data_IF_910443531681
#
_entry.id   IF_910443531681
#
_cell.length_a   1.000
_cell.length_b   1.000
_cell.length_c   1.000
_cell.angle_alpha   90.00
_cell.angle_beta   90.00
_cell.angle_gamma   90.00
#
_symmetry.space_group_name_H-M   'P 1'
#
loop_
_entity.id
_entity.type
_entity.pdbx_description
1 polymer ?
#
# COMPACT_ATOMS: atom_id res chain seq x y z
N UNK A 1 -21.32 -19.43 19.71
CA UNK A 1 -20.35 -18.54 19.93
C UNK A 1 -18.95 -18.69 19.36
N UNK A 2 -18.30 -18.47 18.59
CA UNK A 2 -16.86 -18.32 19.05
C UNK A 2 -16.21 -18.13 20.08
N UNK A 3 -15.07 -18.93 20.61
CA UNK A 3 -14.18 -18.73 21.59
C UNK A 3 -13.09 -17.48 20.94
N UNK A 4 -13.35 -16.72 21.70
CA UNK A 4 -12.27 -15.47 21.32
C UNK A 4 -11.16 -15.92 22.28
N UNK A 5 -10.14 -16.15 21.39
CA UNK A 5 -8.62 -16.52 22.54
C UNK A 5 -7.86 -15.00 23.00
N UNK A 6 -8.26 -13.82 21.49
CA UNK A 6 -7.44 -12.69 22.16
C UNK A 6 -8.36 -11.71 22.13
N UNK A 7 -8.84 -11.04 22.80
CA UNK A 7 -9.72 -10.22 22.57
C UNK A 7 -9.22 -8.62 21.68
N UNK A 8 -7.38 -8.25 22.24
CA UNK A 8 -7.00 -7.53 21.79
C UNK A 8 -6.71 -7.59 20.49
N UNK A 9 -6.25 -8.88 19.50
CA UNK A 9 -6.38 -9.26 18.21
C UNK A 9 -7.64 -8.85 17.77
N UNK A 10 -8.97 -9.50 18.04
CA UNK A 10 -10.41 -9.63 17.64
C UNK A 10 -10.70 -8.06 17.20
N UNK A 11 -10.54 -7.38 18.58
CA UNK A 11 -11.01 -5.86 18.58
C UNK A 11 -9.75 -5.21 16.87
N UNK A 12 -8.86 -5.20 16.69
CA UNK A 12 -7.83 -4.87 16.20
C UNK A 12 -8.08 -5.20 14.48
N UNK A 13 -8.68 -7.21 14.16
CA UNK A 13 -8.98 -7.27 13.23
C UNK A 13 -10.05 -6.70 12.98
N UNK A 14 -11.23 -6.08 13.61
CA UNK A 14 -12.43 -6.03 13.36
C UNK A 14 -12.40 -4.75 12.99
N UNK A 15 -12.10 -3.69 13.53
CA UNK A 15 -11.80 -2.10 12.98
C UNK A 15 -10.94 -2.07 12.07
N UNK A 16 -9.75 -2.88 11.24
CA UNK A 16 -9.23 -2.93 10.45
C UNK A 16 -10.60 -3.51 9.27
N UNK A 17 -10.91 -4.23 9.32
CA UNK A 17 -12.43 -4.71 8.35
C UNK A 17 -13.29 -3.90 8.52
N UNK A 18 -13.43 -2.88 9.13
CA UNK A 18 -14.47 -1.39 8.95
C UNK A 18 -13.89 -0.65 8.05
N UNK A 19 -12.78 -0.29 8.22
CA UNK A 19 -11.22 0.72 7.70
C UNK A 19 -11.88 -0.04 5.87
N UNK A 20 -11.99 -0.76 6.07
CA UNK A 20 -12.03 -1.63 4.33
C UNK A 20 -13.06 -1.71 3.18
N UNK A 21 -13.68 -1.94 4.69
CA UNK A 21 -15.11 -1.60 4.33
C UNK A 21 -15.70 -0.10 3.42
N UNK A 22 -15.10 0.42 4.32
CA UNK A 22 -15.29 1.91 4.04
C UNK A 22 -14.57 2.69 3.09
N UNK A 23 -13.37 2.02 2.29
CA UNK A 23 -12.52 2.55 1.57
C UNK A 23 -13.15 1.69 0.06
N UNK A 24 -13.88 0.24 0.27
CA UNK A 24 -14.34 -0.46 -0.91
C UNK A 24 -15.27 0.10 -1.59
N UNK A 25 -16.22 1.28 -0.44
CA UNK A 25 -17.36 2.17 -1.28
C UNK A 25 -16.61 3.36 -1.53
N UNK A 26 -16.13 3.91 -1.02
CA UNK A 26 -14.65 5.27 -1.26
C UNK A 26 -14.36 4.83 -2.80
N UNK A 27 -13.73 3.49 -3.40
CA UNK A 27 -12.88 3.20 -3.73
C UNK A 27 -13.82 2.69 -5.40
N UNK A 28 -15.01 2.47 -5.58
CA UNK A 28 -15.88 1.80 -6.79
C UNK A 28 -16.50 3.22 -6.92
N UNK A 29 -17.33 4.10 -5.67
CA UNK A 29 -17.41 5.33 -5.95
C UNK A 29 -16.56 5.78 -7.05
N UNK A 30 -15.30 6.38 -6.83
CA UNK A 30 -14.42 6.79 -7.41
C UNK A 30 -14.03 6.14 -9.03
N UNK A 31 -14.23 4.24 -9.18
CA UNK A 31 -13.98 3.68 -10.19
C UNK A 31 -15.00 3.86 -10.90
N UNK A 32 -16.54 4.04 -10.49
CA UNK A 32 -17.40 4.18 -11.46
C UNK A 32 -17.42 5.95 -12.01
N UNK A 33 -17.15 7.01 -11.95
CA UNK A 33 -16.76 8.12 -11.88
C UNK A 33 -16.07 8.07 -13.44
N UNK A 34 -15.31 6.92 -14.01
CA UNK A 34 -14.48 6.70 -14.93
C UNK A 34 -15.07 5.95 -15.78
N UNK A 35 -16.03 4.78 -15.46
CA UNK A 35 -16.39 3.83 -15.85
C UNK A 35 -15.24 2.59 -15.63
N UNK A 36 -14.86 3.00 -14.53
CA UNK A 36 -14.30 1.45 -14.38
C UNK A 36 -14.74 0.66 -13.70
N UNK A 37 -13.13 -0.43 -13.35
CA UNK A 37 -13.98 -1.53 -12.31
C UNK A 37 -12.70 -1.53 -10.86
N UNK A 38 -13.87 -1.23 -9.96
CA UNK A 38 -12.76 -1.95 -8.21
C UNK A 38 -12.90 -3.02 -8.07
N UNK A 39 -12.33 -3.98 -7.42
CA UNK A 39 -12.12 -5.65 -7.98
C UNK A 39 -12.03 -5.90 -6.60
N UNK A 40 -12.27 -6.42 -5.31
CA UNK A 40 -11.70 -6.96 -4.14
C UNK A 40 -11.58 -8.72 -4.28
N UNK A 41 -11.98 -9.12 -5.50
CA UNK A 41 -12.57 -10.22 -5.64
C UNK A 41 -11.99 -11.15 -6.86
N UNK A 42 -11.09 -11.98 -7.05
CA UNK A 42 -11.30 -12.44 -8.39
C UNK A 42 -12.72 -12.77 -9.62
N UNK A 43 -12.72 -12.53 -10.54
CA UNK A 43 -14.00 -12.54 -11.96
C UNK A 43 -14.22 -13.86 -12.31
N UNK A 44 -13.17 -14.61 -12.17
CA UNK A 44 -13.51 -16.46 -12.14
C UNK A 44 -13.99 -17.40 -11.53
N UNK A 45 -15.39 -17.75 -11.96
CA UNK A 45 -15.81 -18.81 -10.50
C UNK A 45 -15.11 -19.78 -10.18
N UNK A 46 -15.28 -20.18 -9.16
CA UNK A 46 -14.43 -21.74 -8.63
C UNK A 46 -14.76 -22.68 -9.63
N UNK A 47 -14.21 -23.91 -9.20
CA UNK A 47 -14.93 -24.85 -9.40
C UNK A 47 -16.07 -26.00 -9.41
N UNK A 48 -16.77 -24.49 -7.82
CA UNK A 48 -17.71 -25.20 -7.52
C UNK A 48 -18.93 -23.81 -7.39
N UNK A 49 -18.63 -23.13 -9.13
CA UNK A 49 -19.27 -22.05 -9.58
C UNK A 49 -19.48 -20.69 -8.53
N UNK A 50 -18.98 -20.53 -7.26
CA UNK A 50 -18.95 -19.82 -6.41
C UNK A 50 -17.75 -18.59 -6.77
N UNK A 51 -18.16 -17.27 -6.47
CA UNK A 51 -17.27 -16.31 -7.17
C UNK A 51 -16.02 -16.50 -5.99
N UNK A 52 -14.66 -16.43 -6.28
CA UNK A 52 -13.60 -16.55 -5.48
C UNK A 52 -13.72 -15.45 -4.73
N UNK A 53 -13.05 -15.80 -2.73
CA UNK A 53 -12.77 -14.88 -2.14
C UNK A 53 -12.00 -13.93 -2.05
N UNK A 54 -10.91 -14.34 -2.81
CA UNK A 54 -9.53 -13.70 -2.94
C UNK A 54 -9.29 -12.85 -4.63
N UNK A 55 -8.14 -12.12 -4.57
CA UNK A 55 -8.16 -11.62 -5.74
C UNK A 55 -6.58 -11.36 -6.19
N UNK A 56 -6.24 -12.82 -6.52
CA UNK A 56 -5.38 -13.73 -6.84
C UNK A 56 -4.49 -13.01 -8.18
N UNK A 57 -3.24 -12.05 -7.95
CA UNK A 57 -2.88 -11.53 -8.91
C UNK A 57 -1.18 -12.61 -9.14
N UNK A 58 -0.80 -12.98 -10.21
CA UNK A 58 0.35 -13.38 -10.29
C UNK A 58 1.68 -12.67 -11.03
N UNK A 59 2.99 -12.64 -10.79
CA UNK A 59 4.28 -12.70 -10.98
C UNK A 59 4.83 -13.40 -12.69
N UNK A 60 5.71 -12.43 -12.85
CA UNK A 60 5.98 -13.29 -14.17
C UNK A 60 6.35 -15.03 -14.09
N UNK A 61 6.93 -15.00 -12.64
CA UNK A 61 7.03 -16.76 -12.22
C UNK A 61 5.78 -17.50 -12.06
N UNK A 62 5.14 -16.79 -12.05
CA UNK A 62 3.96 -17.79 -11.67
C UNK A 62 3.72 -17.90 -10.04
N UNK A 63 4.09 -17.29 -9.36
CA UNK A 63 4.10 -16.61 -8.07
C UNK A 63 2.37 -16.11 -7.60
N UNK A 64 2.02 -16.07 -7.02
CA UNK A 64 0.27 -15.83 -7.03
C UNK A 64 0.33 -15.02 -5.57
N UNK A 65 0.01 -13.71 -5.91
CA UNK A 65 -0.42 -12.48 -4.60
C UNK A 65 -1.67 -12.39 -4.59
N UNK A 66 -2.42 -12.16 -2.86
CA UNK A 66 -3.32 -11.94 -2.72
C UNK A 66 -4.01 -10.44 -2.64
N UNK A 67 -3.92 -9.49 -3.19
CA UNK A 67 -4.05 -8.01 -3.21
C UNK A 67 -5.45 -7.84 -2.77
N UNK A 68 -5.41 -7.06 -1.56
CA UNK A 68 -6.87 -6.23 -1.26
C UNK A 68 -7.52 -5.03 -2.20
N UNK A 69 -7.38 -4.77 -3.25
CA UNK A 69 -8.29 -4.12 -4.13
C UNK A 69 -7.27 -3.72 -5.47
N UNK A 70 -8.09 -4.10 -6.69
CA UNK A 70 -7.34 -3.47 -8.09
C UNK A 70 -8.84 -2.63 -8.53
N UNK A 71 -7.87 -1.24 -9.15
CA UNK A 71 -8.93 -0.28 -10.22
C UNK A 71 -8.69 -0.93 -11.90
N UNK A 72 -9.55 -1.58 -12.32
CA UNK A 72 -8.89 -1.92 -13.63
C UNK A 72 -9.85 -1.04 -14.47
N UNK A 73 -9.50 -1.37 -15.70
CA UNK A 73 -10.23 -0.62 -16.94
C UNK A 73 -11.28 -1.30 -17.55
N UNK A 74 -12.14 -1.17 -18.68
CA UNK A 74 -12.88 -1.87 -19.30
C UNK A 74 -12.27 -3.10 -20.04
N UNK A 75 -11.49 -3.24 -20.41
CA UNK A 75 -10.57 -4.44 -21.20
C UNK A 75 -9.59 -5.08 -20.01
N UNK A 76 -10.37 -5.09 -18.39
CA UNK A 76 -10.15 -5.79 -17.46
C UNK A 76 -7.99 -5.96 -17.35
N UNK A 77 -7.77 -4.59 -17.69
CA UNK A 77 -6.41 -4.25 -17.60
C UNK A 77 -6.21 -3.78 -16.32
N UNK A 78 -5.28 -4.35 -15.41
CA UNK A 78 -5.12 -3.21 -13.93
C UNK A 78 -4.27 -1.66 -13.86
N UNK A 79 -5.32 -0.91 -13.59
CA UNK A 79 -4.44 0.07 -13.48
C UNK A 79 -3.67 0.45 -12.04
N UNK A 80 -4.59 0.45 -10.49
CA UNK A 80 -3.84 0.97 -9.61
C UNK A 80 -4.22 -0.56 -8.51
N UNK A 81 -3.00 -0.95 -8.20
CA UNK A 81 -2.86 -1.56 -6.95
C UNK A 81 -3.36 -1.11 -5.22
N UNK A 82 -4.13 -1.37 -4.76
CA UNK A 82 -4.42 -1.48 -3.37
C UNK A 82 -4.18 -1.96 -2.19
N UNK A 83 -3.61 -1.96 -1.39
CA UNK A 83 -3.21 -2.74 -0.47
C UNK A 83 -3.83 -1.86 0.92
N UNK A 84 -4.54 -2.45 1.94
CA UNK A 84 -4.36 -1.85 3.45
C UNK A 84 -4.07 -2.43 4.81
N UNK A 85 -3.59 -1.93 5.41
CA UNK A 85 -3.21 -2.61 6.72
C UNK A 85 -3.76 -1.87 7.93
N UNK A 86 -4.07 -2.34 8.74
CA UNK A 86 -4.10 -1.60 10.12
C UNK A 86 -3.51 -2.48 11.13
N UNK A 87 -2.68 -1.23 11.82
CA UNK A 87 -1.41 -2.13 13.02
C UNK A 87 -1.59 -1.06 14.18
N UNK A 88 -2.01 -1.41 15.17
CA UNK A 88 -1.89 -1.32 15.98
C UNK A 88 -0.69 -1.13 17.58
N UNK A 89 -0.03 -1.78 16.88
CA UNK A 89 1.92 -2.16 17.41
C UNK A 89 2.78 -2.13 16.70
N UNK A 90 3.51 -1.45 16.88
CA UNK A 90 5.03 -1.12 15.58
C UNK A 90 5.60 -3.14 15.42
N UNK A 91 5.50 -4.01 16.15
CA UNK A 91 6.31 -5.20 15.84
C UNK A 91 5.94 -5.56 15.02
N UNK A 92 4.84 -5.70 14.11
CA UNK A 92 4.80 -6.07 12.55
C UNK A 92 4.93 -5.11 11.34
N UNK A 93 5.18 -3.83 11.74
CA UNK A 93 5.11 -2.68 10.54
C UNK A 93 6.28 -3.53 9.48
N UNK A 94 7.33 -3.74 10.16
CA UNK A 94 8.40 -4.13 8.74
C UNK A 94 7.98 -5.81 8.49
N UNK A 95 7.47 -6.21 8.91
CA UNK A 95 6.90 -7.31 8.23
C UNK A 95 5.58 -7.25 7.00
N UNK A 96 4.80 -6.59 7.51
CA UNK A 96 3.76 -5.85 6.81
C UNK A 96 3.54 -5.45 5.41
N UNK A 97 4.70 -4.11 5.95
CA UNK A 97 5.03 -2.95 4.82
C UNK A 97 6.11 -4.04 3.84
N UNK A 98 6.81 -5.20 4.27
CA UNK A 98 7.73 -5.87 3.31
C UNK A 98 7.09 -6.75 2.18
N UNK A 99 5.83 -7.12 2.67
CA UNK A 99 4.88 -7.76 1.95
C UNK A 99 4.38 -6.93 0.76
N UNK A 100 3.85 -5.65 1.12
CA UNK A 100 3.59 -4.50 0.72
C UNK A 100 4.23 -4.57 -0.48
N UNK A 101 5.65 -4.36 -0.22
CA UNK A 101 6.73 -3.49 -1.07
C UNK A 101 7.09 -5.10 -2.38
N UNK A 102 7.33 -6.49 -1.93
CA UNK A 102 7.31 -7.26 -2.57
C UNK A 102 6.09 -7.58 -3.59
N UNK A 103 4.63 -7.74 -3.14
CA UNK A 103 3.98 -7.92 -3.71
C UNK A 103 3.62 -6.82 -4.58
N UNK A 104 3.49 -5.87 -4.92
CA UNK A 104 2.99 -4.55 -5.77
C UNK A 104 4.74 -4.30 -6.42
N UNK A 105 5.53 -4.90 -6.69
CA UNK A 105 6.98 -4.79 -7.32
C UNK A 105 6.79 -5.78 -7.95
N UNK A 106 6.16 -7.25 -7.62
CA UNK A 106 5.90 -8.01 -8.27
C UNK A 106 5.11 -8.24 -9.41
N UNK A 107 3.80 -7.84 -9.03
CA UNK A 107 2.98 -7.44 -9.94
C UNK A 107 3.11 -6.41 -11.04
N UNK A 108 3.92 -5.52 -10.44
CA UNK A 108 3.79 -4.18 -11.77
C UNK A 108 4.94 -4.77 -12.30
N UNK A 109 5.95 -5.83 -12.53
CA UNK A 109 6.97 -6.00 -13.60
C UNK A 109 5.92 -6.86 -14.30
N UNK A 110 5.09 -7.38 -14.18
CA UNK A 110 3.86 -8.80 -14.87
C UNK A 110 3.03 -7.73 -16.23
N UNK A 111 2.30 -6.81 -15.06
CA UNK A 111 1.07 -5.94 -16.01
C UNK A 111 2.13 -4.51 -15.84
N UNK A 112 1.96 -4.09 -16.97
CA UNK A 112 2.70 -2.77 -17.22
C UNK A 112 1.93 -1.84 -17.72
N UNK A 113 0.85 -2.48 -17.51
CA UNK A 113 -0.73 -0.99 -17.75
C UNK A 113 -1.03 -0.77 -16.07
N UNK A 114 -0.42 -0.87 -15.02
CA UNK A 114 -0.60 -0.90 -13.77
C UNK A 114 0.00 0.97 -13.71
N UNK A 115 -0.58 2.08 -13.35
CA UNK A 115 -0.01 3.22 -13.09
C UNK A 115 0.58 3.74 -11.76
N UNK A 116 0.01 3.04 -11.10
CA UNK A 116 -0.08 3.39 -9.68
C UNK A 116 -0.28 2.09 -8.51
N UNK A 117 0.55 2.14 -7.64
CA UNK A 117 0.55 1.30 -6.61
C UNK A 117 0.32 2.45 -4.93
N UNK A 118 -1.01 2.11 -3.85
CA UNK A 118 -1.28 2.54 -2.83
C UNK A 118 -1.68 1.62 -1.41
N UNK A 119 -0.86 2.14 -1.08
CA UNK A 119 -0.77 1.82 0.23
C UNK A 119 -1.86 2.57 1.64
N UNK A 120 -2.80 2.51 1.81
CA UNK A 120 -3.32 2.76 2.82
C UNK A 120 -3.47 1.64 4.55
N UNK A 121 -2.95 3.20 5.23
CA UNK A 121 -2.44 2.29 6.26
C UNK A 121 -2.81 3.30 7.49
N UNK A 122 -3.27 1.88 8.33
CA UNK A 122 -4.26 2.58 9.75
C UNK A 122 -3.54 2.03 10.91
N UNK A 123 -3.05 3.54 11.86
CA UNK A 123 -2.71 3.08 13.22
C UNK A 123 -1.30 3.39 13.38
N UNK A 124 -0.36 2.76 13.87
CA UNK A 124 0.76 3.01 14.45
C UNK A 124 1.90 2.42 13.29
N UNK A 125 2.19 3.18 12.82
CA UNK A 125 3.45 3.48 11.40
C UNK A 125 4.34 3.49 11.95
N UNK A 126 6.05 2.64 11.51
CA UNK A 126 7.49 3.28 12.36
C UNK A 126 7.68 4.19 10.75
N UNK A 127 8.84 5.07 10.83
CA UNK A 127 8.63 6.33 9.91
C UNK A 127 10.13 5.52 9.09
N UNK A 128 10.58 4.15 9.69
CA UNK A 128 11.47 2.99 8.79
C UNK A 128 10.72 2.42 7.60
N UNK A 129 9.56 2.12 8.11
CA UNK A 129 8.66 0.96 7.32
C UNK A 129 7.71 1.97 6.42
N UNK A 130 7.60 3.43 7.00
CA UNK A 130 7.19 4.01 5.80
C UNK A 130 8.08 4.50 4.47
N UNK A 131 9.40 4.62 4.77
CA UNK A 131 10.23 5.05 4.29
C UNK A 131 10.66 3.85 3.32
N UNK A 132 10.74 2.52 4.25
CA UNK A 132 11.07 1.72 2.85
C UNK A 132 9.57 1.12 1.95
N UNK A 133 8.20 1.35 2.69
CA UNK A 133 7.34 1.37 1.48
C UNK A 133 7.24 2.24 0.26
N UNK A 134 7.65 3.74 0.82
CA UNK A 134 8.24 4.62 -0.76
C UNK A 134 9.16 4.30 -0.98
N UNK A 135 10.35 3.68 -0.93
CA UNK A 135 11.41 3.66 -1.28
C UNK A 135 11.25 2.67 -2.66
N UNK A 136 9.82 1.88 -3.03
CA UNK A 136 9.38 0.91 -3.64
C UNK A 136 8.50 1.70 -4.64
N UNK A 137 8.31 3.02 -4.57
CA UNK A 137 7.42 3.69 -5.56
C UNK A 137 5.81 3.21 -5.17
N UNK A 138 5.57 3.55 -4.09
CA UNK A 138 4.15 3.11 -3.80
C UNK A 138 3.91 4.03 -2.67
N UNK A 139 2.58 5.22 -3.08
CA UNK A 139 2.15 6.24 -2.63
C UNK A 139 1.53 5.73 -1.15
N UNK A 140 1.40 6.33 0.21
CA UNK A 140 1.00 6.41 0.88
C UNK A 140 0.20 6.76 1.79
N UNK A 141 -0.83 6.64 2.09
CA UNK A 141 -1.68 7.58 2.90
C UNK A 141 -1.76 7.08 4.17
N UNK A 142 -1.90 7.33 5.13
CA UNK A 142 -1.76 7.10 7.17
C UNK A 142 -2.85 7.93 7.83
N UNK A 143 -3.75 6.69 8.17
CA UNK A 143 -4.58 7.10 9.19
C UNK A 143 -4.11 6.79 10.32
N UNK A 144 -4.01 8.02 11.25
CA UNK A 144 -2.92 7.71 12.40
C UNK A 144 -3.61 7.55 13.47
N UNK A 145 -3.29 6.54 14.22
CA UNK A 145 -3.77 5.59 15.32
C UNK A 145 -4.72 6.94 16.66
N UNK A 146 -4.23 8.16 17.26
CA UNK A 146 -4.97 8.92 17.47
C UNK A 146 -6.39 9.04 17.27
N UNK A 147 -6.58 9.20 15.38
CA UNK A 147 -7.92 9.32 14.74
C UNK A 147 -8.71 7.94 15.12
N UNK A 148 -7.78 6.81 15.08
CA UNK A 148 -8.71 5.32 15.90
C UNK A 148 -9.37 5.69 17.07
N UNK A 149 -8.21 6.30 17.92
CA UNK A 149 -9.08 5.83 19.43
C UNK A 149 -9.94 7.22 19.49
N UNK A 150 -9.74 8.26 18.59
CA UNK A 150 -10.92 9.60 18.43
C UNK A 150 -12.48 8.79 17.92
N UNK A 151 -12.08 8.35 16.94
CA UNK A 151 -13.69 7.74 16.28
C UNK A 151 -14.05 6.41 17.11
N UNK A 152 -13.62 5.37 17.92
CA UNK A 152 -13.77 4.68 18.93
C UNK A 152 -14.60 5.17 20.21
N UNK A 153 -13.91 6.06 20.49
CA UNK A 153 -13.86 7.24 22.10
C UNK A 153 -15.42 7.92 21.65
N UNK A 154 -16.05 8.23 20.66
CA UNK A 154 -17.59 8.82 20.20
C UNK A 154 -18.44 7.72 20.46
N UNK A 155 -17.92 6.73 20.18
CA UNK A 155 -18.55 5.33 20.56
C UNK A 155 -18.89 4.99 21.92
N UNK A 156 -17.97 5.21 22.84
CA UNK A 156 -18.46 4.82 24.34
C UNK A 156 -17.09 3.69 24.38
N UNK A 157 -15.87 3.55 23.44
CA UNK A 157 -15.07 2.42 23.50
C UNK A 157 -13.50 2.99 23.81
N UNK A 158 -13.60 2.76 24.91
CA UNK A 158 -12.28 3.30 25.47
C UNK A 158 -10.73 2.49 24.32
N UNK A 159 -10.05 2.94 23.76
CA UNK A 159 -8.97 2.49 22.91
C UNK A 159 -7.64 2.44 23.11
N UNK A 160 -7.53 3.53 24.39
CA UNK A 160 -6.49 3.57 24.28
C UNK A 160 -5.19 3.43 25.40
N UNK A 161 -5.52 1.44 25.69
CA UNK A 161 -4.94 0.95 26.56
C UNK A 161 -3.20 0.13 25.80
N UNK A 162 -2.87 0.10 26.81
CA UNK A 162 -1.62 -0.91 26.49
C UNK A 162 -1.49 -2.04 26.31
N UNK A 163 -0.55 -3.15 25.79
CA UNK A 163 -0.35 -4.14 25.23
C UNK A 163 -0.91 -5.20 26.20
N UNK A 164 -0.91 -4.91 27.52
CA UNK A 164 -1.41 -5.85 28.94
C UNK A 164 -2.61 -5.48 29.14
N UNK A 165 -3.44 -4.82 29.01
CA UNK A 165 -4.37 -4.81 29.38
C UNK A 165 -5.64 -5.19 29.08
N UNK A 166 -5.83 -6.89 29.17
CA UNK A 166 -6.59 -7.65 28.86
C UNK A 166 -8.00 -7.48 29.08
N UNK A 167 -8.50 -6.88 30.24
CA UNK A 167 -10.01 -6.95 30.57
C UNK A 167 -10.26 -5.34 29.60
N UNK A 168 -9.67 -4.71 29.65
CA UNK A 168 -9.87 -3.08 28.64
C UNK A 168 -10.15 -3.87 27.01
N UNK A 169 -9.28 -4.56 26.80
CA UNK A 169 -9.34 -5.44 25.21
C UNK A 169 -10.67 -5.95 25.15
N UNK A 170 -11.09 -6.97 26.58
CA UNK A 170 -12.82 -7.46 26.54
C UNK A 170 -13.48 -6.03 26.17
N UNK A 171 -13.92 -5.51 26.96
CA UNK A 171 -14.57 -4.31 27.32
C UNK A 171 -14.86 -3.95 26.11
N UNK A 172 -13.40 -3.27 25.10
CA UNK A 172 -13.94 -2.98 24.24
C UNK A 172 -14.25 -3.48 22.66
N UNK A 173 -13.94 -4.82 23.23
CA UNK A 173 -14.46 -5.81 22.20
C UNK A 173 -15.94 -5.95 22.46
N UNK A 174 -16.23 -6.17 23.33
CA UNK A 174 -17.83 -6.67 23.77
C UNK A 174 -18.77 -5.34 23.11
N UNK A 175 -18.21 -4.17 23.14
CA UNK A 175 -18.69 -2.71 22.81
C UNK A 175 -19.09 -3.16 21.47
N UNK A 176 -17.84 -2.91 20.96
CA UNK A 176 -17.31 -2.99 19.48
C UNK A 176 -18.30 -4.16 18.37
N UNK A 177 -18.21 -5.59 19.25
CA UNK A 177 -19.37 -6.50 18.74
C UNK A 177 -20.42 -6.19 18.36
N UNK A 178 -21.01 -5.32 19.92
CA UNK A 178 -22.37 -5.06 19.86
C UNK A 178 -23.04 -4.08 18.94
N UNK A 179 -22.23 -3.13 18.55
CA UNK A 179 -22.57 -1.91 17.50
C UNK A 179 -23.26 -2.96 16.50
N UNK A 180 -24.05 -1.72 15.68
CA UNK A 180 -24.97 -2.05 14.58
C UNK A 180 -23.60 -2.18 13.40
N UNK A 181 -23.85 -3.56 11.94
CA UNK A 181 -22.45 -3.04 11.23
C UNK A 181 -23.11 -1.76 10.49
N UNK A 182 -23.60 -0.88 10.48
CA UNK A 182 -23.96 0.64 10.11
C UNK A 182 -22.88 1.40 10.58
N UNK A 183 -22.88 1.15 12.36
CA UNK A 183 -22.03 2.21 12.93
C UNK A 183 -20.87 1.84 13.02
N UNK A 184 -20.21 0.03 12.57
CA UNK A 184 -19.20 0.01 12.74
C UNK A 184 -19.03 0.74 10.89
N UNK A 185 -19.62 0.51 10.03
CA UNK A 185 -19.24 1.35 8.97
C UNK A 185 -19.21 2.75 9.18
N UNK A 186 -19.84 3.64 9.95
CA UNK A 186 -19.59 5.07 9.97
C UNK A 186 -18.08 5.01 10.51
N UNK A 187 -17.78 4.45 11.52
CA UNK A 187 -16.52 4.32 12.02
C UNK A 187 -15.34 4.57 11.19
N UNK A 188 -15.39 3.62 9.89
CA UNK A 188 -14.59 3.33 9.02
C UNK A 188 -14.71 4.56 8.23
N UNK A 189 -15.55 4.93 7.84
CA UNK A 189 -15.80 6.26 7.08
C UNK A 189 -15.12 7.32 7.73
N UNK A 190 -15.54 7.94 8.95
CA UNK A 190 -15.09 8.73 9.88
C UNK A 190 -13.43 8.66 9.93
N UNK A 191 -12.80 7.49 9.74
CA UNK A 191 -11.37 7.07 9.85
C UNK A 191 -10.47 7.39 8.24
N UNK A 192 -11.29 7.29 7.34
CA UNK A 192 -10.66 7.39 5.68
C UNK A 192 -10.90 9.10 5.62
N UNK A 193 -12.22 9.58 6.04
CA UNK A 193 -11.91 10.96 5.83
C UNK A 193 -11.15 12.04 5.87
N UNK A 194 -9.91 11.30 6.52
CA UNK A 194 -8.79 12.09 7.18
C UNK A 194 -7.93 12.24 5.33
N UNK A 195 -7.81 10.83 4.80
CA UNK A 195 -6.95 11.17 3.85
C UNK A 195 -7.81 11.08 2.36
N UNK A 196 -9.27 10.97 1.98
CA UNK A 196 -9.87 11.13 1.18
C UNK A 196 -10.12 11.80 0.20
N UNK A 197 -10.11 13.47 0.91
CA UNK A 197 -9.25 14.36 -0.50
C UNK A 197 -8.23 13.91 -1.26
N UNK A 198 -7.47 13.60 -0.69
CA UNK A 198 -5.48 14.01 -1.16
C UNK A 198 -5.82 12.39 -1.93
N UNK A 199 -6.89 11.21 -1.08
CA UNK A 199 -6.67 10.47 -2.36
C UNK A 199 -7.42 10.01 -3.69
N UNK A 200 -8.53 10.60 -3.13
CA UNK A 200 -9.29 10.43 -4.49
C UNK A 200 -8.80 11.96 -5.33
N UNK A 201 -8.03 12.77 -4.95
CA UNK A 201 -7.43 13.56 -5.89
C UNK A 201 -6.11 12.80 -6.67
N UNK A 202 -5.48 12.29 -5.70
CA UNK A 202 -4.27 11.20 -6.71
C UNK A 202 -5.12 10.06 -7.73
N UNK A 203 -6.00 9.30 -7.24
CA UNK A 203 -6.82 8.66 -8.07
C UNK A 203 -7.47 9.70 -9.78
N UNK A 204 -7.91 10.19 -9.13
CA UNK A 204 -8.10 11.45 -10.49
C UNK A 204 -7.57 11.58 -11.48
N UNK A 205 -6.22 11.70 -10.99
CA UNK A 205 -5.39 12.26 -11.60
C UNK A 205 -4.82 11.32 -12.59
N UNK A 206 -4.44 10.28 -11.80
CA UNK A 206 -3.90 8.53 -12.72
C UNK A 206 -4.83 7.74 -13.14
N UNK A 207 -6.36 7.82 -13.31
CA UNK A 207 -7.30 7.74 -14.16
C UNK A 207 -8.06 8.93 -15.31
N UNK A 208 -7.64 9.78 -15.44
CA UNK A 208 -7.61 10.82 -16.44
C UNK A 208 -6.74 10.28 -17.81
N UNK A 209 -7.26 9.54 -18.32
CA UNK A 209 -7.34 9.42 -19.86
C UNK A 209 -6.67 10.51 -20.75
N UNK A 210 -7.37 11.77 -20.54
CA UNK A 210 -6.89 12.73 -21.74
C UNK A 210 -5.44 13.75 -21.00
N UNK A 211 -5.11 13.30 -20.16
CA UNK A 211 -3.97 13.77 -19.74
C UNK A 211 -3.02 13.47 -20.43
N UNK A 212 -2.01 14.37 -21.18
CA UNK A 212 -1.18 13.99 -22.39
C UNK A 212 0.29 12.66 -21.24
N UNK A 213 0.58 11.76 -21.61
CA UNK A 213 1.72 11.23 -21.44
C UNK A 213 3.09 11.88 -21.63
N UNK A 214 3.92 11.71 -20.47
CA UNK A 214 5.80 12.83 -20.88
C UNK A 214 6.08 11.38 -20.17
N UNK A 215 7.40 11.31 -20.89
CA UNK A 215 8.45 10.43 -20.09
C UNK A 215 9.04 11.21 -18.86
N UNK A 216 8.33 11.11 -17.58
CA UNK A 216 9.49 11.50 -16.52
C UNK A 216 10.59 11.33 -16.05
N UNK A 217 10.76 9.94 -16.45
CA UNK A 217 12.48 9.31 -15.81
C UNK A 217 12.55 8.28 -17.10
N UNK A 218 14.31 7.88 -17.01
CA UNK A 218 14.72 6.63 -17.92
C UNK A 218 15.64 6.12 -17.19
N UNK A 219 15.41 4.70 -16.48
CA UNK A 219 16.06 4.27 -15.57
C UNK A 219 17.15 3.03 -16.59
N UNK A 220 17.93 2.94 -16.84
CA UNK A 220 19.18 2.28 -17.54
C UNK A 220 19.93 0.99 -16.47
N UNK A 221 19.43 -0.21 -16.20
CA UNK A 221 20.29 -1.13 -15.67
C UNK A 221 21.53 -1.68 -16.39
N UNK A 222 22.56 -1.52 -16.04
CA UNK A 222 23.75 -2.43 -16.19
C UNK A 222 23.92 -3.64 -15.45
N UNK A 223 24.10 -4.69 -16.28
CA UNK A 223 24.51 -5.89 -15.47
C UNK A 223 25.72 -6.74 -16.08
N UNK A 224 26.97 -6.81 -15.37
CA UNK A 224 28.05 -7.31 -15.73
C UNK A 224 28.01 -9.08 -15.31
N UNK A 225 28.59 -9.71 -16.25
CA UNK A 225 28.68 -11.01 -16.07
C UNK A 225 29.03 -11.84 -15.02
N UNK A 226 29.51 -10.81 -14.06
CA UNK A 226 30.24 -11.29 -12.30
C UNK A 226 28.70 -10.81 -11.49
N UNK A 227 27.74 -10.39 -12.40
CA UNK A 227 26.21 -10.50 -11.35
C UNK A 227 26.86 -8.64 -10.63
N UNK A 228 27.59 -7.90 -11.21
CA UNK A 228 27.52 -6.52 -10.41
C UNK A 228 26.47 -5.48 -11.32
N UNK A 229 26.01 -5.07 -10.61
CA UNK A 229 24.22 -3.90 -11.35
C UNK A 229 25.25 -2.64 -10.69
N UNK A 230 24.92 -1.72 -12.01
CA UNK A 230 25.19 -0.17 -11.83
C UNK A 230 23.61 0.35 -12.09
N UNK A 231 22.70 1.14 -11.78
CA UNK A 231 21.73 1.85 -12.25
C UNK A 231 21.83 3.49 -12.43
N UNK A 232 21.75 3.91 -13.37
CA UNK A 232 21.36 5.20 -13.54
C UNK A 232 20.51 5.47 -14.23
N UNK A 233 19.85 6.94 -13.45
CA UNK A 233 18.40 8.03 -14.10
C UNK A 233 18.94 8.72 -14.89
N UNK A 234 18.45 9.03 -15.81
CA UNK A 234 17.93 10.29 -16.38
C UNK A 234 16.97 10.84 -16.55
N UNK A 235 16.87 12.26 -17.05
CA UNK A 235 15.31 12.97 -17.02
C UNK A 235 14.71 13.33 -18.75
N UNK A 236 16.04 12.52 -19.52
CA UNK A 236 15.57 12.53 -20.76
C UNK A 236 15.59 11.49 -21.38
N UNK A 237 15.22 11.05 -23.02
CA UNK A 237 15.54 9.64 -23.60
C UNK A 237 16.60 10.37 -24.77
N UNK A 238 17.08 11.53 -24.93
CA UNK A 238 18.30 11.99 -25.27
C UNK A 238 19.49 12.02 -24.09
N UNK A 239 19.34 12.23 -22.84
CA UNK A 239 20.51 11.43 -22.35
C UNK A 239 21.12 10.51 -22.16
N UNK A 240 20.12 9.63 -21.76
CA UNK A 240 19.96 8.12 -21.79
C UNK A 240 20.25 7.54 -22.52
N UNK A 241 20.19 7.94 -23.85
CA UNK A 241 20.96 7.32 -25.12
C UNK A 241 22.06 7.88 -25.57
N UNK A 242 22.51 9.12 -25.18
CA UNK A 242 24.21 9.70 -25.12
C UNK A 242 24.78 8.90 -23.98
N UNK A 243 24.22 8.63 -22.95
CA UNK A 243 24.90 7.54 -22.07
C UNK A 243 25.03 6.15 -22.55
N UNK A 244 24.73 5.84 -23.37
CA UNK A 244 24.79 4.30 -23.85
C UNK A 244 25.50 4.47 -25.37
N UNK A 245 25.88 5.59 -25.44
CA UNK A 245 26.50 5.55 -26.89
C UNK A 245 28.31 5.87 -26.67
N UNK A 246 28.39 6.35 -25.38
CA UNK A 246 30.06 5.71 -24.90
C UNK A 246 30.24 4.67 -24.64
N UNK A 247 31.57 4.16 -25.06
CA UNK A 247 32.58 3.20 -26.23
C UNK A 247 32.81 2.54 -24.60
N UNK A 248 33.23 2.65 -23.63
CA UNK A 248 33.28 2.28 -22.07
C UNK A 248 32.68 2.61 -20.93
N UNK A 249 31.90 1.71 -21.31
CA UNK A 249 30.22 1.30 -20.26
C UNK A 249 31.29 0.00 -19.18
N UNK A 250 32.17 -0.47 -19.79
CA UNK A 250 32.90 -1.84 -18.94
C UNK A 250 33.88 -1.08 -17.78
N UNK A 251 34.09 0.03 -17.97
CA UNK A 251 34.84 0.96 -16.63
C UNK A 251 34.54 1.21 -15.42
N UNK A 252 32.63 1.39 -16.11
CA UNK A 252 31.95 1.67 -14.60
C UNK A 252 31.79 0.74 -13.73
N UNK A 253 31.93 -0.35 -14.11
CA UNK A 253 32.26 -1.23 -12.94
C UNK A 253 32.95 -1.79 -12.31
N UNK A 254 34.26 -1.14 -12.74
CA UNK A 254 35.62 -1.04 -11.82
C UNK A 254 36.12 0.23 -10.71
N UNK A 255 34.96 1.49 -10.98
CA UNK A 255 35.97 2.07 -10.34
C UNK A 255 35.80 2.06 -8.51
N UNK A 256 36.29 2.89 -8.57
CA UNK A 256 37.02 3.33 -6.67
C UNK A 256 35.86 4.27 -6.02
N UNK A 257 34.34 4.51 -6.56
CA UNK A 257 33.76 4.97 -5.63
C UNK A 257 32.44 4.33 -5.60
N UNK A 258 32.67 2.73 -5.13
CA UNK A 258 31.58 2.46 -4.31
C UNK A 258 31.92 2.13 -2.82
N UNK A 259 30.39 2.46 -2.72
CA UNK A 259 30.25 2.94 -0.85
C UNK A 259 31.07 0.96 -0.17
N UNK A 260 31.90 1.20 0.85
CA UNK A 260 32.36 0.37 1.49
C UNK A 260 30.95 0.09 2.92
N UNK A 261 31.62 -1.22 3.16
CA UNK A 261 30.15 -1.45 4.75
C UNK A 261 30.84 -0.70 6.00
N UNK A 262 31.55 0.00 5.76
CA UNK A 262 31.29 1.00 6.83
C UNK A 262 31.31 2.72 6.59
N UNK A 263 30.75 3.11 5.04
CA UNK A 263 29.94 4.47 5.34
C UNK A 263 28.56 4.37 5.52
N UNK A 264 28.56 5.56 6.13
CA UNK A 264 27.31 5.78 7.01
C UNK A 264 25.85 5.41 5.77
N UNK A 265 24.92 5.23 6.29
CA UNK A 265 23.72 5.38 5.56
C UNK A 265 23.48 6.89 5.62
N UNK A 266 22.46 7.48 4.25
CA UNK A 266 22.14 8.84 3.72
C UNK A 266 21.71 9.17 5.35
N UNK A 267 21.67 10.27 5.80
CA UNK A 267 21.15 11.06 6.90
C UNK A 267 20.00 11.68 6.33
N UNK A 268 18.55 11.32 7.03
CA UNK A 268 17.32 11.91 6.26
C UNK A 268 17.19 13.40 7.38
N UNK A 269 17.49 14.60 6.44
CA UNK A 269 16.83 15.63 7.88
C UNK A 269 15.74 15.41 8.51
N UNK A 270 15.46 15.86 9.55
CA UNK A 270 14.63 15.75 10.24
C UNK A 270 13.53 16.71 10.59
N UNK A 271 13.67 17.89 8.84
CA UNK A 271 12.81 19.20 8.99
C UNK A 271 12.12 19.00 8.01
N UNK A 272 12.02 18.00 7.17
CA UNK A 272 10.88 17.39 6.22
C UNK A 272 10.15 16.43 6.93
N UNK A 273 9.80 16.85 7.94
CA UNK A 273 8.79 16.18 9.02
C UNK A 273 7.91 16.86 9.32
N UNK A 274 6.95 16.22 8.10
CA UNK A 274 5.29 16.94 8.61
C UNK A 274 4.89 16.46 9.82
N UNK A 275 4.57 17.16 10.64
CA UNK A 275 3.77 16.64 12.09
C UNK A 275 2.41 16.14 11.31
N UNK A 276 2.90 14.64 11.36
CA UNK A 276 1.50 13.82 11.55
C UNK A 276 1.38 13.81 13.09
#
# INVERSE_FOLDING_TARGET
MAIISNYGSAIDEAIGASMEKALEVLLNTVADKYNFYYLTAGVRKTKAGNPPKKLLMFDNFGNDYDIDGVIANEAMQPLILFESKYIRYKKHNRDKGSWVCHAHSAIRRRYHSIRSSIAILGGNWSQSSLAMIKSHDINIFVIPFDVVCRELSAQGIDFTWEEKGRDKAKDAWEKFDSLHEEDKLKIGQRMIEEIEEELCQLIDNILDDSLARNVEKVVIELVSNLGEVRVFEFGTVEEAFGFLKNDDLEALFISSESFTLFDAPPSFDEEERTPY
#
